data_IF_931790489261
#
_entry.id   IF_931790489261
#
_cell.length_a   1.000
_cell.length_b   1.000
_cell.length_c   1.000
_cell.angle_alpha   90.00
_cell.angle_beta   90.00
_cell.angle_gamma   90.00
#
_symmetry.space_group_name_H-M   'P 1'
#
loop_
_entity.id
_entity.type
_entity.pdbx_description
1 polymer ?
#
# COMPACT_ATOMS: atom_id res chain seq x y z
N UNK A 1 -18.95 3.95 -2.16
CA UNK A 1 -17.92 3.22 -1.03
C UNK A 1 -17.05 4.06 -0.40
N UNK A 2 -17.20 4.88 0.23
CA UNK A 2 -16.09 5.71 1.02
C UNK A 2 -15.33 4.79 1.92
N UNK A 3 -15.63 3.77 2.80
CA UNK A 3 -14.75 3.08 3.43
C UNK A 3 -12.90 2.32 3.21
N UNK A 4 -12.89 2.65 1.95
CA UNK A 4 -11.35 1.95 0.94
C UNK A 4 -10.23 3.00 1.20
N UNK A 5 -10.39 4.06 0.37
CA UNK A 5 -9.31 4.89 -0.19
C UNK A 5 -9.20 5.72 0.75
N UNK A 6 -10.18 6.15 1.00
CA UNK A 6 -9.78 7.51 2.51
C UNK A 6 -9.30 7.12 3.43
N UNK A 7 -9.71 5.88 3.97
CA UNK A 7 -9.26 5.14 5.21
C UNK A 7 -7.84 4.75 4.94
N UNK A 8 -7.60 4.27 3.76
CA UNK A 8 -6.34 3.68 3.44
C UNK A 8 -5.23 5.01 3.74
N UNK A 9 -5.56 6.51 2.97
CA UNK A 9 -4.28 7.00 2.76
C UNK A 9 -3.72 7.44 3.68
N UNK A 10 -3.96 7.65 4.87
CA UNK A 10 -3.42 8.40 6.07
C UNK A 10 -2.16 7.80 6.76
N UNK A 11 -2.45 6.29 5.98
CA UNK A 11 -1.21 4.96 7.27
C UNK A 11 -0.44 5.00 5.82
N UNK A 12 -0.55 4.99 4.91
CA UNK A 12 0.22 4.60 3.70
C UNK A 12 0.64 5.32 2.31
N UNK A 13 -0.50 6.52 2.20
CA UNK A 13 -0.12 7.19 1.30
C UNK A 13 -0.23 6.58 0.03
N UNK A 14 -0.60 7.45 -0.97
CA UNK A 14 -0.40 6.95 -2.35
C UNK A 14 1.30 6.37 -3.02
N UNK A 15 2.05 6.52 -2.95
CA UNK A 15 2.88 5.66 -3.05
C UNK A 15 3.18 4.90 -2.81
N UNK A 16 3.07 4.26 -0.88
CA UNK A 16 3.74 3.52 -0.06
C UNK A 16 2.42 2.18 -1.03
N UNK A 17 1.36 2.42 -1.21
CA UNK A 17 0.24 1.92 -1.31
C UNK A 17 0.34 1.18 -2.47
N UNK A 18 1.06 1.07 -3.23
CA UNK A 18 1.91 0.32 -4.54
C UNK A 18 2.93 -0.73 -4.27
N UNK A 19 3.71 -0.43 -3.02
CA UNK A 19 4.66 -1.24 -2.65
C UNK A 19 4.12 -2.55 -1.81
N UNK A 20 2.40 -2.27 -1.16
CA UNK A 20 1.48 -3.39 -0.39
C UNK A 20 0.78 -3.99 -1.59
N UNK A 21 0.88 -3.27 -2.47
CA UNK A 21 -0.02 -4.09 -3.69
C UNK A 21 1.02 -5.20 -4.77
N UNK A 22 2.11 -5.06 -3.65
CA UNK A 22 3.34 -6.26 -4.64
C UNK A 22 3.94 -5.17 -6.61
N UNK A 23 4.87 -4.68 -6.33
CA UNK A 23 5.81 -4.38 -7.04
C UNK A 23 5.76 -4.70 -8.40
N UNK A 24 5.56 -6.20 -8.45
CA UNK A 24 5.86 -7.16 -9.63
C UNK A 24 4.47 -7.10 -10.17
N UNK A 25 3.34 -6.90 -9.07
CA UNK A 25 1.75 -7.13 -9.83
C UNK A 25 1.99 -5.62 -10.70
N UNK A 26 2.08 -4.86 -9.78
CA UNK A 26 2.04 -2.74 -10.04
C UNK A 26 2.84 -2.77 -11.63
N UNK A 27 3.78 -4.02 -12.01
CA UNK A 27 4.84 -3.09 -13.22
C UNK A 27 4.28 -4.41 -14.28
N UNK A 28 3.68 -5.14 -13.78
CA UNK A 28 2.76 -6.29 -14.90
C UNK A 28 1.29 -5.96 -15.51
N UNK A 29 0.54 -4.95 -14.37
CA UNK A 29 -0.62 -3.94 -14.53
C UNK A 29 -0.09 -3.37 -15.29
N UNK A 30 0.57 -2.06 -15.39
CA UNK A 30 1.27 -1.15 -16.16
C UNK A 30 1.61 -1.27 -17.23
N UNK A 31 2.31 -2.62 -17.42
CA UNK A 31 2.49 -3.20 -18.94
C UNK A 31 1.40 -3.59 -19.66
N UNK A 32 0.76 -4.20 -18.65
CA UNK A 32 -0.27 -4.91 -19.83
C UNK A 32 -1.26 -3.64 -20.25
N UNK A 33 -1.82 -2.18 -19.61
CA UNK A 33 -2.27 -0.93 -20.75
C UNK A 33 -1.02 0.03 -20.99
N UNK A 34 -0.24 -0.52 -21.50
CA UNK A 34 1.61 -0.19 -22.29
C UNK A 34 1.97 0.80 -21.65
N UNK A 35 1.88 0.78 -20.44
CA UNK A 35 2.66 1.79 -19.77
C UNK A 35 4.13 1.18 -19.05
N UNK A 36 5.34 1.86 -19.20
CA UNK A 36 6.27 1.92 -18.71
C UNK A 36 6.24 2.59 -17.52
N UNK A 37 7.14 2.45 -15.93
CA UNK A 37 7.69 3.45 -14.83
C UNK A 37 8.33 2.88 -14.77
N UNK A 38 9.95 3.51 -15.16
CA UNK A 38 11.66 2.97 -15.36
C UNK A 38 11.90 2.42 -13.58
N UNK A 39 11.62 3.36 -12.77
CA UNK A 39 11.44 3.21 -11.17
C UNK A 39 10.87 1.89 -10.86
N UNK A 40 9.72 1.77 -11.32
CA UNK A 40 9.09 0.36 -10.53
C UNK A 40 9.76 -1.08 -11.21
N UNK A 41 10.16 -0.65 -12.88
CA UNK A 41 10.89 -2.01 -13.25
C UNK A 41 12.23 -2.05 -12.70
N UNK A 42 13.06 -1.57 -12.20
CA UNK A 42 14.16 -1.25 -11.77
C UNK A 42 14.16 -2.01 -10.17
N UNK A 43 13.36 -1.45 -9.59
CA UNK A 43 12.62 -1.95 -8.01
C UNK A 43 12.54 -3.25 -8.33
N UNK A 44 11.77 -4.09 -9.30
CA UNK A 44 11.43 -5.27 -9.74
C UNK A 44 12.10 -6.18 -9.89
N UNK A 45 13.20 -5.57 -10.64
CA UNK A 45 14.76 -6.09 -11.37
C UNK A 45 15.49 -6.84 -10.12
N UNK A 46 15.49 -5.51 -9.11
CA UNK A 46 16.13 -5.77 -7.79
C UNK A 46 15.96 -6.44 -6.95
N UNK A 47 14.71 -7.08 -7.33
CA UNK A 47 14.28 -7.89 -6.10
C UNK A 47 13.49 -7.42 -4.84
N UNK A 48 12.73 -6.39 -4.71
CA UNK A 48 12.67 -4.78 -4.42
C UNK A 48 11.35 -4.77 -4.09
N UNK A 49 10.43 -5.65 -4.22
CA UNK A 49 8.81 -6.24 -4.34
C UNK A 49 7.96 -5.46 -3.13
N UNK A 50 7.97 -4.67 -2.19
CA UNK A 50 7.45 -4.02 -0.94
C UNK A 50 7.86 -5.08 0.14
N UNK A 51 6.36 -5.13 0.93
CA UNK A 51 6.76 -5.74 2.36
C UNK A 51 7.54 -7.51 2.82
N UNK A 52 6.96 -8.40 1.26
CA UNK A 52 7.66 -9.20 1.48
C UNK A 52 8.83 -9.61 0.97
N UNK A 53 9.32 -8.58 0.09
CA UNK A 53 10.85 -8.43 0.65
C UNK A 53 11.58 -7.38 1.25
N UNK A 54 10.76 -7.15 2.17
CA UNK A 54 11.11 -5.78 3.62
C UNK A 54 11.44 -4.93 2.54
N UNK A 55 11.39 -4.60 1.24
CA UNK A 55 12.10 -3.44 0.62
C UNK A 55 11.26 -3.36 -0.45
N UNK A 56 10.76 -2.05 -1.05
CA UNK A 56 10.42 -1.71 -2.26
C UNK A 56 10.26 -0.51 -2.90
N UNK A 57 9.91 0.53 -3.04
CA UNK A 57 9.97 2.06 -3.08
C UNK A 57 9.88 2.47 -1.80
N UNK A 58 9.77 1.83 -0.58
CA UNK A 58 10.39 2.46 0.92
C UNK A 58 10.93 1.09 1.59
N UNK A 59 11.65 1.40 2.32
CA UNK A 59 12.33 0.63 3.27
C UNK A 59 12.03 0.43 4.19
N UNK A 60 11.60 -0.94 4.82
CA UNK A 60 10.95 -1.30 5.62
C UNK A 60 11.77 -2.21 6.52
N UNK A 61 13.35 -2.23 6.82
CA UNK A 61 14.25 -2.49 7.62
C UNK A 61 14.57 -3.67 8.06
N UNK A 62 14.36 -4.73 7.30
CA UNK A 62 14.52 -6.25 7.61
C UNK A 62 13.64 -6.63 8.54
N UNK A 63 12.07 -6.14 8.80
CA UNK A 63 11.19 -6.63 9.17
C UNK A 63 10.36 -7.82 8.48
N UNK A 64 9.74 -8.81 9.16
CA UNK A 64 9.32 -9.94 8.45
C UNK A 64 7.56 -8.90 7.38
N UNK A 65 7.24 -9.71 6.64
CA UNK A 65 6.12 -9.04 5.70
C UNK A 65 4.84 -8.87 7.23
N UNK A 66 4.77 -10.16 7.93
CA UNK A 66 4.19 -10.32 8.88
C UNK A 66 3.54 -9.16 9.84
N UNK A 67 4.71 -8.75 10.44
CA UNK A 67 5.20 -7.46 11.40
C UNK A 67 4.44 -6.31 10.25
N UNK A 68 5.01 -6.31 9.04
CA UNK A 68 4.43 -4.88 8.30
C UNK A 68 3.24 -4.95 8.72
N UNK A 69 2.89 -6.11 7.71
CA UNK A 69 1.19 -6.02 7.60
C UNK A 69 0.12 -6.36 8.35
N UNK A 70 0.45 -6.36 9.98
CA UNK A 70 -0.10 -6.53 11.20
C UNK A 70 -0.13 -4.72 12.01
N UNK A 71 1.31 -4.07 11.56
CA UNK A 71 0.96 -2.79 11.77
C UNK A 71 0.25 -1.79 10.94
N UNK A 72 -0.07 -2.49 9.85
CA UNK A 72 -0.45 -1.09 8.97
C UNK A 72 -2.34 -1.50 9.08
N UNK A 73 -2.48 -3.00 8.93
CA UNK A 73 -3.71 -3.16 9.28
C UNK A 73 -4.71 -2.89 10.45
N UNK A 74 -3.49 -3.33 11.39
CA UNK A 74 -4.02 -2.40 13.23
C UNK A 74 -4.23 -1.02 12.81
N UNK A 75 -3.81 -0.11 11.84
CA UNK A 75 -3.78 0.73 12.07
C UNK A 75 -4.94 1.40 11.21
N UNK A 76 -5.28 0.77 9.83
CA UNK A 76 -6.79 0.67 9.08
C UNK A 76 -7.94 0.38 10.21
N UNK A 77 -8.07 -0.85 10.70
CA UNK A 77 -8.94 -0.73 11.60
C UNK A 77 -9.43 0.26 12.31
N UNK A 78 -8.50 0.65 13.64
CA UNK A 78 -8.56 2.09 14.12
C UNK A 78 -9.08 3.14 14.00
N UNK A 79 -8.60 3.48 12.43
CA UNK A 79 -8.93 4.76 11.74
C UNK A 79 -10.29 4.31 11.00
N UNK A 80 -10.49 2.85 10.55
CA UNK A 80 -12.24 2.65 10.31
C UNK A 80 -12.89 3.17 11.52
N UNK A 81 -13.09 2.54 12.43
CA UNK A 81 -13.27 2.63 13.74
C UNK A 81 -13.67 3.85 13.91
N UNK A 82 -12.45 4.73 14.17
CA UNK A 82 -12.66 6.26 14.61
C UNK A 82 -13.87 7.32 13.29
N UNK A 83 -13.39 6.65 12.16
CA UNK A 83 -14.50 7.68 11.04
C UNK A 83 -15.47 6.81 11.80
N UNK A 84 -16.21 5.97 11.73
CA UNK A 84 -17.48 5.63 11.99
C UNK A 84 -18.20 5.92 12.84
N UNK A 85 -17.14 6.07 14.43
CA UNK A 85 -18.09 6.89 15.43
C UNK A 85 -18.50 8.13 15.22
N UNK A 86 -17.69 8.86 14.47
CA UNK A 86 -17.72 10.35 14.04
C UNK A 86 -18.94 10.17 13.04
N UNK A 87 -19.51 9.23 12.45
CA UNK A 87 -20.78 9.09 10.87
C UNK A 87 -20.06 9.85 9.94
N UNK A 88 -18.73 9.73 9.62
CA UNK A 88 -18.20 10.11 8.43
C UNK A 88 -18.91 9.90 7.35
N UNK A 89 -19.41 8.99 6.82
CA UNK A 89 -19.75 8.43 6.16
C UNK A 89 -21.16 9.06 5.95
N UNK A 90 -22.03 9.34 6.65
CA UNK A 90 -22.98 9.70 6.18
C UNK A 90 -22.98 10.81 5.09
N UNK A 91 -23.76 10.63 4.55
CA UNK A 91 -24.57 12.31 3.50
C UNK A 91 -23.79 13.26 4.03
N UNK A 92 -23.82 14.52 3.52
CA UNK A 92 -23.15 15.72 3.61
C UNK A 92 -24.28 16.36 3.24
#
# INVERSE_FOLDING_TARGET
>A
MKTSLGVRLPIVGVVQSLDFNGLNLVHDVLKSIGKNIPLIEEKVKQGHLGPSASKGLFDYGGRSEEEILHKRDTLYLKLLDFLESQKAFEPV
#
